data_IF_609513986719
#
_entry.id   IF_609513986719
#
_cell.length_a   1.000
_cell.length_b   1.000
_cell.length_c   1.000
_cell.angle_alpha   90.00
_cell.angle_beta   90.00
_cell.angle_gamma   90.00
#
_symmetry.space_group_name_H-M   'P 1'
#
loop_
_entity.id
_entity.type
_entity.pdbx_description
1 polymer ?
#
# COMPACT_ATOMS: atom_id res chain seq x y z
N UNK A 1 -1.70 -14.42 11.92
CA UNK A 1 -1.18 -13.67 10.99
C UNK A 1 -0.58 -12.64 11.83
N UNK A 2 0.46 -11.76 12.38
CA UNK A 2 0.64 -10.47 12.78
C UNK A 2 0.59 -9.98 11.78
N UNK A 3 0.02 -8.28 11.78
CA UNK A 3 -0.18 -7.74 10.85
C UNK A 3 1.22 -6.94 11.11
N UNK A 4 2.33 -7.45 10.44
CA UNK A 4 3.81 -6.23 10.44
C UNK A 4 3.32 -5.11 9.84
N UNK A 5 3.01 -4.30 10.19
CA UNK A 5 3.16 -2.73 10.05
C UNK A 5 4.87 -2.74 9.36
N UNK A 6 4.83 -2.05 7.84
CA UNK A 6 5.67 -1.49 7.35
C UNK A 6 6.68 -0.57 7.93
N UNK A 7 7.37 -0.70 8.54
CA UNK A 7 8.44 0.58 9.33
C UNK A 7 8.76 1.14 7.58
N UNK A 8 8.36 2.09 7.82
CA UNK A 8 9.07 3.31 6.40
C UNK A 8 10.25 3.60 7.06
N UNK A 9 11.27 3.28 5.99
CA UNK A 9 12.96 3.67 6.31
C UNK A 9 13.32 5.44 6.25
N UNK A 10 12.12 5.95 5.77
CA UNK A 10 12.34 7.20 6.27
C UNK A 10 11.19 7.69 7.44
N UNK A 11 12.25 8.71 8.24
CA UNK A 11 11.15 9.01 9.38
C UNK A 11 10.05 9.55 8.99
N UNK A 12 9.71 10.40 8.14
CA UNK A 12 8.36 11.23 8.15
C UNK A 12 7.33 10.61 7.12
N UNK A 13 7.75 9.48 6.65
CA UNK A 13 7.01 8.78 5.45
C UNK A 13 6.15 8.00 6.54
N UNK A 14 4.75 7.31 6.51
CA UNK A 14 3.68 6.96 7.17
C UNK A 14 3.55 5.90 6.27
N UNK A 15 3.41 4.44 6.95
CA UNK A 15 2.92 3.23 6.13
C UNK A 15 1.60 3.02 7.56
N UNK A 16 0.26 2.82 6.91
CA UNK A 16 -1.02 2.55 7.84
C UNK A 16 -1.95 1.60 6.79
N UNK A 17 -2.22 0.56 7.00
CA UNK A 17 -3.60 -0.49 6.38
C UNK A 17 -4.83 0.91 5.95
N UNK A 18 -5.20 0.23 5.27
CA UNK A 18 -6.39 1.45 4.79
C UNK A 18 -7.81 1.43 6.01
N UNK A 19 -8.57 1.89 6.21
CA UNK A 19 -9.58 2.20 7.28
C UNK A 19 -11.14 2.23 6.23
N UNK A 20 -11.17 2.35 5.03
CA UNK A 20 -12.12 2.21 4.34
C UNK A 20 -12.16 1.43 3.01
N UNK A 21 -13.78 1.36 2.71
CA UNK A 21 -13.53 0.67 1.58
C UNK A 21 -13.99 1.68 0.11
N UNK A 22 -14.51 2.81 0.88
CA UNK A 22 -14.65 3.41 -0.50
C UNK A 22 -14.24 4.39 -1.27
N UNK A 23 -12.67 4.54 -1.16
CA UNK A 23 -11.50 4.97 -1.96
C UNK A 23 -10.31 4.03 -2.47
N UNK A 24 -10.82 2.27 -2.38
CA UNK A 24 -9.96 1.57 -3.00
C UNK A 24 -9.74 1.56 -4.50
N UNK A 25 -8.47 1.99 -4.51
CA UNK A 25 -8.34 1.30 -6.36
C UNK A 25 -8.12 -0.35 -6.34
N UNK A 26 -9.85 -0.29 -6.89
CA UNK A 26 -10.03 -1.74 -7.53
C UNK A 26 -9.49 -1.74 -8.78
N UNK A 27 -9.16 -3.33 -9.09
CA UNK A 27 -9.16 -3.74 -10.78
C UNK A 27 -10.77 -3.67 -11.12
N UNK A 28 -11.04 -4.08 -12.77
CA UNK A 28 -12.70 -3.90 -12.91
C UNK A 28 -12.60 -4.99 -12.53
N UNK A 29 -13.71 -5.45 -12.19
CA UNK A 29 -14.24 -6.95 -11.85
C UNK A 29 -13.67 -7.91 -10.41
N UNK A 30 -13.21 -6.64 -9.90
CA UNK A 30 -12.32 -7.67 -8.62
C UNK A 30 -13.04 -6.87 -7.71
N UNK A 31 -13.10 -7.39 -6.30
CA UNK A 31 -13.50 -6.87 -4.97
C UNK A 31 -12.72 -6.63 -3.79
N UNK A 32 -12.75 -5.89 -3.11
CA UNK A 32 -11.84 -5.45 -2.08
C UNK A 32 -11.69 -6.57 -1.41
N UNK A 33 -12.16 -7.11 -1.28
CA UNK A 33 -11.41 -8.88 0.01
C UNK A 33 -10.57 -9.26 -1.00
N UNK A 34 -10.36 -9.50 -2.30
CA UNK A 34 -9.66 -9.95 -3.04
C UNK A 34 -7.58 -9.60 -3.13
N UNK A 35 -8.07 -8.15 -2.10
CA UNK A 35 -6.61 -7.74 -1.78
C UNK A 35 -6.81 -7.29 -0.39
N UNK A 36 -5.14 -6.85 0.29
CA UNK A 36 -4.74 -6.20 1.09
C UNK A 36 -4.05 -4.90 0.54
N UNK A 37 -4.42 -3.63 1.50
CA UNK A 37 -4.11 -2.49 1.14
C UNK A 37 -3.63 -2.10 2.19
N UNK A 38 -2.83 -1.06 1.74
CA UNK A 38 -1.74 -0.06 2.72
C UNK A 38 -1.70 1.34 2.21
N UNK A 39 -1.54 2.97 2.72
CA UNK A 39 -1.41 4.17 2.33
C UNK A 39 -0.30 4.68 2.21
N UNK A 40 0.82 4.92 1.68
CA UNK A 40 1.80 5.43 1.95
C UNK A 40 1.51 7.10 2.27
N UNK A 41 1.84 8.03 3.43
CA UNK A 41 1.35 9.06 3.50
C UNK A 41 2.96 10.00 3.44
N UNK A 42 3.25 10.52 2.46
CA UNK A 42 4.59 11.52 1.96
C UNK A 42 3.87 12.68 2.48
N UNK A 43 4.50 13.65 3.59
CA UNK A 43 4.43 15.31 3.91
C UNK A 43 4.99 15.42 3.16
N UNK A 44 4.81 17.28 3.15
CA UNK A 44 5.43 18.24 2.16
C UNK A 44 6.95 18.11 2.72
N UNK A 45 7.74 18.46 1.76
CA UNK A 45 9.03 18.56 1.99
C UNK A 45 9.88 17.47 2.12
N UNK A 46 9.12 16.09 1.75
CA UNK A 46 9.82 14.87 1.20
C UNK A 46 10.31 15.32 -0.39
N UNK A 47 11.71 15.12 -0.37
CA UNK A 47 12.05 15.07 -1.94
C UNK A 47 11.37 13.97 -2.35
N UNK A 48 11.24 13.88 -3.88
CA UNK A 48 10.61 13.36 -5.02
C UNK A 48 10.95 11.80 -5.05
N UNK A 49 12.70 11.96 -4.98
CA UNK A 49 13.71 10.84 -4.95
C UNK A 49 13.50 9.80 -3.66
N UNK A 50 13.73 10.41 -2.32
CA UNK A 50 13.39 9.86 -1.40
C UNK A 50 11.87 9.34 -1.06
N UNK A 51 10.53 9.83 -1.47
CA UNK A 51 9.64 9.34 -2.11
C UNK A 51 9.18 8.43 -2.68
N UNK A 52 9.96 8.56 -3.75
CA UNK A 52 9.95 6.89 -4.51
C UNK A 52 10.82 6.02 -4.54
N UNK A 53 11.74 6.32 -3.68
CA UNK A 53 13.12 4.80 -2.68
C UNK A 53 11.77 4.36 -1.56
N UNK A 54 11.00 5.37 -0.74
CA UNK A 54 9.92 4.11 0.04
C UNK A 54 9.05 3.81 -0.73
N UNK A 55 8.58 3.84 -1.77
CA UNK A 55 7.62 3.13 -2.43
C UNK A 55 7.98 1.92 -3.11
N UNK A 56 9.35 2.13 -3.71
CA UNK A 56 10.10 1.34 -4.25
C UNK A 56 10.07 0.34 -3.21
N UNK A 57 10.98 0.33 -1.84
CA UNK A 57 11.16 -0.72 -1.01
C UNK A 57 9.91 -1.07 -0.48
N UNK A 58 8.69 -0.49 -0.53
CA UNK A 58 6.83 -1.32 -0.22
C UNK A 58 6.94 -2.50 -1.56
N UNK A 59 7.29 -1.82 -2.68
CA UNK A 59 6.80 -3.17 -3.89
C UNK A 59 8.22 -4.05 -3.48
N UNK A 60 9.10 -3.68 -3.36
CA UNK A 60 10.75 -4.80 -3.51
C UNK A 60 10.31 -5.64 -2.10
N UNK A 61 10.15 -5.24 -1.51
CA UNK A 61 10.45 -6.35 0.18
C UNK A 61 9.00 -6.24 0.64
N UNK A 62 8.25 -5.79 0.79
CA UNK A 62 6.38 -5.93 1.14
C UNK A 62 5.97 -6.41 -0.04
N UNK A 63 6.05 -7.06 -1.35
CA UNK A 63 5.45 -7.29 -2.36
C UNK A 63 4.16 -6.73 -2.58
N UNK A 64 4.18 -5.16 -1.89
CA UNK A 64 3.19 -3.98 -2.67
C UNK A 64 3.21 -3.95 -4.05
N UNK A 65 1.61 -3.84 -4.60
CA UNK A 65 1.69 -2.73 -6.01
C UNK A 65 1.26 -1.37 -5.88
N UNK A 66 2.00 -0.65 -6.71
CA UNK A 66 1.33 0.67 -6.36
C UNK A 66 0.06 1.11 -7.57
N UNK A 67 -1.07 0.89 -6.51
CA UNK A 67 -2.40 1.29 -7.49
C UNK A 67 -2.60 2.56 -7.71
N UNK A 68 -2.55 3.87 -6.86
CA UNK A 68 -3.02 4.99 -7.08
C UNK A 68 -2.40 5.94 -6.55
N UNK A 69 -2.02 7.16 -6.72
CA UNK A 69 -0.79 8.03 -6.36
C UNK A 69 -1.82 9.38 -6.30
N UNK A 70 -2.61 9.94 -5.26
CA UNK A 70 -2.60 11.35 -5.26
C UNK A 70 -2.07 12.82 -4.48
N UNK A 71 -1.91 13.70 -5.06
CA UNK A 71 -1.45 14.76 -4.66
C UNK A 71 -2.32 15.53 -4.51
N UNK A 72 -2.18 16.72 -3.03
CA UNK A 72 -3.33 17.18 -2.63
C UNK A 72 -2.57 18.10 -2.35
N UNK A 73 -3.71 19.68 -2.46
CA UNK A 73 -3.14 20.89 -2.27
C UNK A 73 -2.49 21.36 -0.87
N UNK A 74 -1.74 21.77 -1.18
CA UNK A 74 -0.24 21.65 0.17
C UNK A 74 1.05 20.79 -0.12
N UNK A 75 0.76 20.58 -1.17
CA UNK A 75 2.20 19.53 -1.61
C UNK A 75 2.25 18.11 -0.98
N UNK A 76 1.53 17.48 -0.04
CA UNK A 76 1.23 16.64 0.43
C UNK A 76 1.12 15.09 -0.59
N UNK A 77 1.08 14.20 -0.27
CA UNK A 77 1.07 12.96 -1.39
C UNK A 77 0.42 11.50 -0.88
N UNK A 78 -0.88 10.95 -0.85
CA UNK A 78 -1.03 9.60 -0.86
C UNK A 78 -1.00 8.71 -1.66
N UNK A 79 0.00 7.31 -1.41
CA UNK A 79 0.06 6.36 -2.34
C UNK A 79 -0.45 5.15 -1.72
N UNK A 80 -1.55 4.58 -2.53
CA UNK A 80 -2.52 3.52 -2.59
C UNK A 80 -1.71 2.26 -2.87
N UNK A 81 -0.83 1.66 -2.36
CA UNK A 81 -0.54 0.49 -2.48
C UNK A 81 -1.35 -0.94 -1.97
N UNK A 82 -1.40 -2.02 -3.02
CA UNK A 82 -2.20 -3.08 -2.67
C UNK A 82 -1.42 -4.34 -3.07
N UNK A 83 -1.72 -5.78 -2.57
CA UNK A 83 -1.27 -6.52 -3.07
C UNK A 83 -2.63 -7.89 -3.00
N UNK A 84 -2.68 -8.88 -3.92
CA UNK A 84 -3.81 -9.76 -4.06
C UNK A 84 -3.38 -10.94 -3.04
N UNK A 85 -4.69 -11.29 -2.40
CA UNK A 85 -5.02 -12.35 -1.28
C UNK A 85 -5.23 -13.67 -2.45
N UNK A 86 -4.36 -14.26 -2.27
CA UNK A 86 -4.30 -16.00 -3.23
C UNK A 86 -5.24 -16.54 -1.95
N UNK A 87 -6.13 -16.76 -2.50
CA UNK A 87 -6.84 -17.75 -2.00
C UNK A 87 -6.70 -19.33 -2.29
N UNK A 88 -6.10 -20.26 -1.43
CA UNK A 88 -5.53 -21.27 -2.38
C UNK A 88 -6.68 -22.49 -1.29
N UNK A 89 -7.27 -23.60 -1.88
CA UNK A 89 -7.69 -24.66 -0.97
C UNK A 89 -7.04 -25.91 -1.05
N UNK A 90 -6.72 -26.23 0.83
CA UNK A 90 -5.90 -27.07 0.35
C UNK A 90 -6.46 -28.37 0.14
N UNK A 91 -5.19 -29.38 -0.59
CA UNK A 91 -5.81 -30.16 -1.24
C UNK A 91 -5.21 -31.44 -0.40
N UNK A 92 -4.50 -31.10 0.72
CA UNK A 92 -4.03 -32.30 1.57
C UNK A 92 -5.54 -32.99 2.69
N UNK A 93 -6.21 -34.10 2.45
CA UNK A 93 -7.02 -34.84 2.37
C UNK A 93 -6.25 -35.18 4.14
N UNK A 94 -7.51 -34.97 5.09
CA UNK A 94 -7.09 -34.75 6.79
C UNK A 94 -6.82 -36.44 7.06
#
# INVERSE_FOLDING_TARGET
MARRTARSTHPSIRIQPTGSAGDLPLEPGRRPEDYEFQIVTIPRGVSISAARSSVTEEAEYGRWELARTRMYIGGAQKVWMRRRILRVRSTLQR
#
